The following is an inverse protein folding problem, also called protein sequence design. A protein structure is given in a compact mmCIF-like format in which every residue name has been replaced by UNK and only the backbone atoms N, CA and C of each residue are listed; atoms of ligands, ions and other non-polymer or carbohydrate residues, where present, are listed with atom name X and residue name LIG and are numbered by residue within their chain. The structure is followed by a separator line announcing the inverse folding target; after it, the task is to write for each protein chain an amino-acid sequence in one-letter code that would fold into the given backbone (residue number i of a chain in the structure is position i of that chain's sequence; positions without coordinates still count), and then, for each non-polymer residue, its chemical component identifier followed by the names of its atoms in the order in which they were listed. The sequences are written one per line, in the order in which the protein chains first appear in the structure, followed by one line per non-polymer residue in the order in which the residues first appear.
data_IF_011363386813
#
_entry.id   IF_011363386813
#
_cell.length_a   1.000
_cell.length_b   1.000
_cell.length_c   1.000
_cell.angle_alpha   90.00
_cell.angle_beta   90.00
_cell.angle_gamma   90.00
#
_symmetry.space_group_name_H-M   'P 1'
#
loop_
_entity.id
_entity.type
_entity.pdbx_description
1 polymer ?
#
# COMPACT_ATOMS: atom_id res chain seq x y z
N UNK A 1 1.57 -7.86 18.38
CA UNK A 1 1.80 -8.50 17.23
C UNK A 1 1.72 -7.71 15.96
N UNK A 2 2.43 -8.17 14.84
CA UNK A 2 2.40 -7.74 13.57
C UNK A 2 0.96 -8.17 13.33
N UNK A 3 -0.01 -7.59 12.92
CA UNK A 3 -0.87 -8.11 11.75
C UNK A 3 -0.24 -8.65 10.49
N UNK A 4 -1.22 -9.49 10.55
CA UNK A 4 -0.82 -10.77 9.07
C UNK A 4 -0.81 -10.09 7.61
N UNK A 5 -2.26 -8.85 7.68
CA UNK A 5 -1.92 -8.21 6.58
C UNK A 5 -1.00 -7.04 6.46
N UNK A 6 -0.25 -6.47 7.80
CA UNK A 6 0.31 -5.35 7.96
C UNK A 6 1.56 -5.45 6.76
N UNK A 7 2.61 -6.32 6.88
CA UNK A 7 4.13 -6.55 6.33
C UNK A 7 3.58 -6.52 4.71
N UNK A 8 2.84 -7.67 4.43
CA UNK A 8 2.34 -7.85 2.69
C UNK A 8 1.81 -5.98 2.43
N UNK A 9 1.01 -5.56 2.77
CA UNK A 9 0.80 -4.26 2.81
C UNK A 9 1.52 -3.16 2.62
N UNK A 10 2.82 -3.51 3.43
CA UNK A 10 4.00 -2.41 3.21
C UNK A 10 4.87 -2.59 2.29
N UNK A 11 5.49 -3.70 1.99
CA UNK A 11 5.96 -4.45 0.67
C UNK A 11 5.36 -4.48 -0.50
N UNK A 12 4.19 -4.58 -0.17
CA UNK A 12 3.40 -4.16 -1.58
C UNK A 12 3.59 -2.53 -2.27
N UNK A 13 3.34 -2.24 -1.02
CA UNK A 13 3.47 0.29 -1.50
C UNK A 13 5.03 -0.10 -2.20
N UNK A 14 5.81 -0.55 -1.47
CA UNK A 14 7.45 -0.11 -1.43
C UNK A 14 7.48 -0.35 -2.96
N UNK A 15 6.98 -1.90 -2.67
CA UNK A 15 7.87 -2.67 -4.08
C UNK A 15 6.95 -1.79 -5.35
N UNK A 16 5.77 -1.54 -5.24
CA UNK A 16 5.10 -1.59 -6.46
C UNK A 16 5.43 0.03 -6.99
N UNK A 17 6.23 1.19 -5.67
CA UNK A 17 6.23 2.12 -6.85
C UNK A 17 7.88 1.85 -6.82
N UNK A 18 8.69 0.99 -6.85
CA UNK A 18 10.00 1.04 -7.05
C UNK A 18 9.73 0.53 -8.16
N UNK A 19 9.09 -0.59 -9.02
CA UNK A 19 9.12 -1.48 -10.18
C UNK A 19 8.44 -0.48 -11.01
N UNK A 20 7.77 0.81 -10.97
CA UNK A 20 6.88 1.78 -12.00
C UNK A 20 8.07 2.16 -12.19
N UNK A 21 8.47 2.15 -13.97
CA UNK A 21 9.88 2.79 -14.38
C UNK A 21 9.23 4.50 -14.12
N UNK A 22 10.57 5.17 -13.52
CA UNK A 22 10.21 7.03 -14.09
C UNK A 22 9.18 7.48 -14.80
N UNK A 23 9.70 6.88 -15.95
CA UNK A 23 8.59 7.75 -17.45
C UNK A 23 7.37 7.54 -16.96
N UNK A 24 7.35 6.00 -16.86
CA UNK A 24 5.69 5.33 -16.83
C UNK A 24 4.99 6.01 -15.36
N UNK A 25 5.41 6.14 -14.82
CA UNK A 25 5.71 7.22 -13.16
C UNK A 25 4.41 8.36 -13.72
N UNK A 26 5.24 9.23 -14.39
CA UNK A 26 4.40 10.18 -14.49
C UNK A 26 2.55 10.38 -15.39
N UNK A 27 2.59 9.01 -15.84
CA UNK A 27 1.43 8.59 -16.58
C UNK A 27 0.66 8.62 -15.64
N UNK A 28 1.01 7.43 -14.31
CA UNK A 28 0.40 6.71 -13.66
C UNK A 28 0.34 7.34 -12.13
N UNK A 29 0.48 8.43 -11.95
CA UNK A 29 1.11 8.93 -10.69
C UNK A 29 -0.44 9.26 -9.98
N UNK A 30 -1.55 9.67 -10.32
CA UNK A 30 -3.06 10.18 -9.86
C UNK A 30 -3.67 8.35 -9.76
N UNK A 31 -3.42 8.08 -10.56
CA UNK A 31 -4.31 6.35 -10.45
C UNK A 31 -3.67 5.50 -9.37
N UNK A 32 -2.10 5.69 -9.13
CA UNK A 32 -1.53 4.91 -8.52
C UNK A 32 -1.26 5.40 -6.74
N UNK A 33 -1.57 7.09 -6.61
CA UNK A 33 -1.76 7.74 -5.43
C UNK A 33 -3.47 7.42 -4.97
N UNK A 34 -4.21 7.31 -6.13
CA UNK A 34 -5.63 6.99 -5.86
C UNK A 34 -5.90 5.30 -5.40
N UNK A 35 -5.11 4.57 -5.65
CA UNK A 35 -5.01 3.30 -5.16
C UNK A 35 -4.40 3.20 -3.99
N UNK A 36 -3.44 3.89 -3.24
CA UNK A 36 -2.47 3.72 -2.42
C UNK A 36 -3.88 4.09 -1.30
N UNK A 37 -4.08 5.10 -1.77
CA UNK A 37 -5.60 6.07 -0.75
C UNK A 37 -6.39 5.21 -0.44
N UNK A 38 -6.83 4.56 -1.27
CA UNK A 38 -8.05 3.59 -1.12
C UNK A 38 -7.67 2.51 -0.43
N UNK A 39 -6.64 1.78 -0.61
CA UNK A 39 -5.98 0.61 0.61
C UNK A 39 -6.21 1.35 1.78
N UNK A 40 -5.65 2.29 2.26
CA UNK A 40 -5.76 3.00 3.31
C UNK A 40 -6.66 2.94 4.12
N UNK A 41 -7.98 3.63 3.50
CA UNK A 41 -9.37 3.56 3.98
C UNK A 41 -9.94 2.21 4.07
N UNK A 42 -9.38 1.03 3.42
CA UNK A 42 -10.12 0.02 3.89
C UNK A 42 -9.25 -1.09 4.38
N UNK A 43 -8.21 -0.93 5.16
CA UNK A 43 -7.22 -1.65 5.89
C UNK A 43 -7.98 -2.58 6.84
N UNK A 44 -7.47 -3.51 7.03
CA UNK A 44 -8.42 -4.31 7.56
C UNK A 44 -7.77 -4.42 9.22
N UNK A 45 -8.20 -3.33 9.67
CA UNK A 45 -7.85 -2.32 10.92
C UNK A 45 -8.88 -1.07 11.32
N UNK A 46 -9.58 -0.55 11.57
CA UNK A 46 -10.00 0.84 11.63
C UNK A 46 -9.86 1.27 11.99
N UNK A 47 -8.69 1.56 13.13
CA UNK A 47 -7.79 2.37 14.03
C UNK A 47 -6.55 2.45 12.73
N UNK A 48 -6.34 1.27 12.20
CA UNK A 48 -5.10 1.78 11.18
C UNK A 48 -5.66 3.07 10.04
N UNK A 49 -6.86 2.46 9.50
CA UNK A 49 -7.25 2.73 8.32
C UNK A 49 -7.86 4.47 9.03
N UNK A 50 -8.33 4.60 9.60
CA UNK A 50 -8.58 5.74 10.32
C UNK A 50 -7.70 6.72 10.32
N UNK A 51 -5.85 6.36 10.70
CA UNK A 51 -4.84 7.21 10.77
C UNK A 51 -4.52 7.45 9.47
N UNK A 52 -4.02 6.33 8.90
CA UNK A 52 -3.90 6.39 7.67
C UNK A 52 -4.89 7.36 6.47
N UNK A 53 -5.98 6.68 6.52
CA UNK A 53 -6.46 8.03 6.11
C UNK A 53 -6.58 9.53 6.18
N UNK A 54 -6.22 10.05 7.40
CA UNK A 54 -6.04 11.36 7.71
C UNK A 54 -4.34 11.24 7.59
N UNK A 55 -3.76 10.81 7.66
CA UNK A 55 -2.47 11.21 6.91
C UNK A 55 -2.39 11.74 5.31
N UNK A 56 -2.97 10.53 4.73
CA UNK A 56 -3.39 10.32 3.85
C UNK A 56 -3.78 11.55 2.84
N UNK A 57 -4.69 12.46 3.49
CA UNK A 57 -5.64 13.57 3.33
C UNK A 57 -4.45 14.69 3.11
N UNK A 58 -3.41 14.92 3.81
CA UNK A 58 -2.53 15.79 3.61
C UNK A 58 -1.75 15.60 2.30
N UNK A 59 -1.84 13.94 2.05
CA UNK A 59 -0.50 14.26 1.38
C UNK A 59 -1.01 14.62 -0.94
N UNK A 60 -0.58 15.21 -1.08
CA UNK A 60 -0.75 15.47 -2.63
C UNK A 60 0.23 14.42 -3.29
N UNK A 61 -0.20 14.25 -4.80
CA UNK A 61 0.12 13.31 -5.35
C UNK A 61 1.80 14.19 -5.31
N UNK A 62 3.24 12.94 -5.59
CA UNK A 62 4.14 13.57 -5.61
C UNK A 62 4.67 13.56 -7.33
N UNK A 63 5.56 14.67 -7.36
CA UNK A 63 5.94 15.04 -9.12
C UNK A 63 6.59 13.40 -9.43
N UNK A 64 7.47 13.13 -8.90
CA UNK A 64 8.75 12.46 -9.33
C UNK A 64 8.39 11.21 -8.44
N UNK A 65 9.06 9.79 -8.96
CA UNK A 65 8.93 8.55 -8.66
C UNK A 65 9.48 8.83 -6.86
N UNK A 66 10.82 9.56 -7.37
CA UNK A 66 11.86 9.39 -5.80
C UNK A 66 11.20 10.08 -4.96
N UNK A 67 10.45 11.29 -4.99
CA UNK A 67 8.91 11.71 -3.94
C UNK A 67 8.05 10.70 -3.66
N UNK A 68 7.68 9.77 -4.66
CA UNK A 68 6.60 9.16 -4.13
C UNK A 68 7.47 7.80 -3.00
N UNK A 69 9.12 7.76 -3.37
CA UNK A 69 9.30 6.71 -2.12
C UNK A 69 9.44 7.73 -1.48
N UNK A 70 9.91 8.80 -0.64
CA UNK A 70 10.31 9.52 0.37
C UNK A 70 8.97 9.56 0.96
N UNK A 71 8.23 9.80 0.43
CA UNK A 71 6.83 10.23 1.19
C UNK A 71 6.26 9.09 1.76
N UNK A 72 6.30 7.42 0.98
CA UNK A 72 5.80 6.12 1.58
C UNK A 72 6.70 6.08 2.62
N UNK A 73 8.17 6.21 2.28
CA UNK A 73 9.09 6.17 3.80
C UNK A 73 8.48 6.83 4.93
N UNK A 74 8.72 8.23 4.50
CA UNK A 74 7.73 9.24 5.83
C UNK A 74 6.60 8.68 6.68
N UNK A 75 5.85 8.10 5.73
CA UNK A 75 4.16 7.42 5.83
C UNK A 75 4.76 6.17 6.94
N UNK A 76 5.36 5.45 6.93
CA UNK A 76 5.91 4.66 7.26
C UNK A 76 6.48 4.41 8.77
N UNK A 77 7.35 5.41 8.34
CA UNK A 77 7.77 5.96 9.88
C UNK A 77 7.17 6.87 10.73
N UNK A 78 6.61 7.58 10.04
CA UNK A 78 5.10 8.07 11.09
C UNK A 78 4.42 6.75 11.99
N UNK A 79 3.81 6.08 10.82
CA UNK A 79 3.03 4.80 11.58
C UNK A 79 4.40 4.30 13.25
N UNK A 80 5.11 3.81 12.39
CA UNK A 80 6.24 3.47 13.54
C UNK A 80 6.32 4.03 14.68
N UNK A 81 6.76 5.59 14.65
CA UNK A 81 7.07 6.28 15.67
C UNK A 81 5.70 5.94 16.40
N UNK A 82 4.89 6.15 15.55
CA UNK A 82 3.28 6.33 16.75
C UNK A 82 3.14 5.08 17.59
N UNK A 83 3.85 3.68 16.94
CA UNK A 83 3.48 2.35 17.73
C UNK A 83 4.67 2.21 18.46
N UNK A 84 5.48 2.80 18.53
CA UNK A 84 6.99 3.08 19.24
C UNK A 84 7.46 1.69 18.56
N UNK A 85 7.81 2.02 17.56
CA UNK A 85 8.68 0.96 16.72
C UNK A 85 10.10 1.87 16.29
N UNK A 86 11.14 0.93 15.73
CA UNK A 86 12.32 1.37 15.48
C UNK A 86 12.17 2.03 13.67
N UNK A 87 12.57 3.78 14.19
CA UNK A 87 13.08 4.16 12.66
C UNK A 87 13.58 3.48 11.81
N UNK A 88 13.22 3.19 10.50
CA UNK A 88 14.13 2.68 9.25
C UNK A 88 15.09 4.12 8.86
N UNK A 89 16.20 3.89 8.46
CA UNK A 89 16.82 4.84 7.53
C UNK A 89 16.40 4.68 6.39
N UNK A 90 16.94 5.48 5.01
CA UNK A 90 16.43 5.37 3.63
C UNK A 90 16.97 4.16 3.30
N UNK A 91 18.44 3.67 3.92
CA UNK A 91 18.83 2.17 2.89
C UNK A 91 17.89 1.38 3.03
N UNK A 92 16.94 1.33 3.64
CA UNK A 92 15.78 0.45 3.96
C UNK A 92 15.29 0.35 2.27
N UNK A 93 15.13 1.25 1.68
CA UNK A 93 14.43 1.15 0.30
C UNK A 93 14.92 0.54 -0.39
N UNK A 94 16.79 -0.14 -0.69
CA UNK A 94 17.50 -0.61 -1.41
C UNK A 94 16.50 -1.98 -1.51
N UNK A 95 16.28 -2.64 -0.34
CA UNK A 95 15.81 -3.81 -0.22
C UNK A 95 14.76 -4.04 -1.07
N UNK A 96 13.84 -3.11 -1.46
CA UNK A 96 12.87 -3.30 -2.46
C UNK A 96 13.12 -3.46 -4.06
N UNK A 97 14.36 -3.38 -4.20
CA UNK A 97 14.96 -3.06 -5.84
C UNK A 97 14.92 -5.16 -5.87
N UNK A 98 15.15 -5.51 -5.50
CA UNK A 98 14.93 -6.76 -5.45
C UNK A 98 13.98 -8.14 -5.31
N UNK A 99 12.70 -7.11 -4.86
CA UNK A 99 11.40 -7.99 -4.30
C UNK A 99 11.08 -7.78 -6.03
N UNK A 100 10.19 -9.03 -5.98
CA UNK A 100 9.49 -9.18 -6.85
C UNK A 100 8.08 -8.80 -7.12
N UNK A 101 7.31 -8.00 -7.38
CA UNK A 101 5.87 -7.34 -7.57
C UNK A 101 4.78 -8.26 -7.41
N UNK A 102 4.71 -9.14 -8.61
CA UNK A 102 4.01 -10.48 -8.46
C UNK A 102 3.73 -11.13 -7.10
N UNK A 103 4.55 -11.39 -6.67
CA UNK A 103 4.69 -12.44 -6.01
C UNK A 103 4.71 -11.57 -4.10
N UNK A 104 4.28 -10.22 -4.51
CA UNK A 104 4.30 -9.58 -2.97
C UNK A 104 2.95 -9.08 -3.46
N UNK A 105 2.64 -8.78 -4.52
CA UNK A 105 0.83 -8.33 -4.57
C UNK A 105 0.16 -9.51 -4.51
N UNK A 106 0.65 -10.62 -4.24
CA UNK A 106 -0.42 -12.09 -4.15
C UNK A 106 -0.28 -12.25 -2.71
N UNK A 107 0.69 -11.69 -2.15
CA UNK A 107 0.34 -11.96 -0.70
C UNK A 107 -0.28 -10.69 0.10
N UNK A 108 0.37 -9.79 -0.58
CA UNK A 108 -1.24 -8.84 -0.24
C UNK A 108 -2.71 -9.01 -0.12
N UNK A 109 -2.49 -9.60 -1.03
CA UNK A 109 -3.94 -9.70 -1.81
C UNK A 109 -4.93 -10.71 -1.30
N UNK A 110 -4.20 -11.69 -1.20
CA UNK A 110 -4.52 -12.81 -0.05
C UNK A 110 -4.63 -12.50 1.56
N UNK A 111 -4.12 -11.50 2.17
CA UNK A 111 -4.14 -11.38 3.45
C UNK A 111 -5.53 -9.82 3.36
N UNK A 112 -5.63 -9.51 2.23
CA UNK A 112 -6.53 -8.04 2.59
C UNK A 112 -7.69 -8.07 2.04
N UNK A 113 -7.70 -9.49 1.41
CA UNK A 113 -9.35 -10.06 1.05
C UNK A 113 -9.87 -11.18 1.87
N UNK A 114 -8.67 -11.51 3.47
CA UNK A 114 -9.12 -12.05 3.91
C UNK A 114 -10.48 -12.38 4.45
N UNK A 115 -11.60 -13.27 4.60
CA UNK A 115 -12.21 -13.31 5.35
C UNK A 115 -12.70 -13.35 6.83
N UNK A 116 -13.60 -12.56 7.73
CA UNK A 116 -13.54 -12.11 8.70
C UNK A 116 -14.74 -13.19 9.38
N UNK A 117 -14.63 -14.09 10.65
CA UNK A 117 -16.17 -14.77 11.10
C UNK A 117 -16.97 -13.61 11.83
N UNK A 118 -16.22 -12.25 11.52
CA UNK A 118 -17.01 -11.19 12.54
C UNK A 118 -17.97 -10.73 11.82
N UNK A 119 -19.23 -11.07 12.18
CA UNK A 119 -20.26 -10.17 10.98
C UNK A 119 -20.61 -8.73 11.07
N UNK A 120 -20.09 -8.61 11.93
CA UNK A 120 -20.01 -6.76 11.82
C UNK A 120 -19.25 -6.21 10.68
N UNK A 121 -17.66 -7.26 10.20
CA UNK A 121 -16.59 -6.96 9.65
C UNK A 121 -16.90 -7.52 8.22
N UNK A 122 -18.12 -8.28 8.08
CA UNK A 122 -18.19 -9.04 6.63
C UNK A 122 -18.77 -8.26 6.01
N UNK A 123 -19.01 -7.20 5.65
CA UNK A 123 -19.42 -6.36 4.56
C UNK A 123 -18.02 -5.54 4.06
N UNK A 124 -16.87 -4.97 4.95
CA UNK A 124 -15.77 -4.07 4.89
C UNK A 124 -14.95 -5.54 4.07
N UNK A 125 -14.95 -7.08 4.49
CA UNK A 125 -14.50 -7.89 3.82
C UNK A 125 -15.03 -8.13 2.10
N UNK A 126 -16.06 -7.99 2.04
CA UNK A 126 -16.78 -7.56 0.42
C UNK A 126 -16.41 -6.59 -0.22
N UNK A 127 -16.12 -5.54 0.31
CA UNK A 127 -15.89 -4.44 -0.12
C UNK A 127 -14.33 -4.47 -0.41
N UNK A 128 -13.64 -5.04 -0.16
CA UNK A 128 -12.04 -5.05 -0.29
C UNK A 128 -11.81 -6.16 -1.32
N UNK A 129 -12.91 -7.42 -1.38
CA UNK A 129 -13.27 -7.92 -2.48
C UNK A 129 -13.13 -7.49 -3.60
N UNK A 130 -13.99 -6.62 -3.70
CA UNK A 130 -14.63 -6.24 -5.34
C UNK A 130 -13.40 -5.35 -5.36
N UNK A 131 -12.88 -4.52 -4.46
CA UNK A 131 -11.78 -3.42 -4.57
C UNK A 131 -10.39 -4.52 -5.27
N UNK A 132 -10.35 -5.67 -5.10
CA UNK A 132 -9.32 -6.06 -5.56
C UNK A 132 -9.15 -6.34 -7.13
N UNK A 133 -10.35 -6.56 -7.49
CA UNK A 133 -10.82 -6.49 -8.95
C UNK A 133 -10.22 -5.59 -9.56
N UNK A 134 -10.72 -4.56 -8.81
CA UNK A 134 -10.32 -2.94 -10.09
C UNK A 134 -8.84 -2.80 -9.55
N UNK A 135 -7.81 -3.25 -8.51
CA UNK A 135 -6.78 -3.47 -8.38
C UNK A 135 -6.02 -4.10 -9.61
N UNK A 136 -6.66 -5.42 -9.38
CA UNK A 136 -5.69 -6.23 -10.64
C UNK A 136 -5.94 -6.20 -12.16
N UNK A 137 -7.44 -5.61 -12.57
CA UNK A 137 -7.42 -4.54 -13.73
C UNK A 137 -6.20 -3.80 -13.94
N UNK A 138 -5.96 -2.64 -13.21
CA UNK A 138 -5.26 -1.53 -13.22
C UNK A 138 -3.63 -2.39 -13.26
N UNK A 139 -3.64 -3.03 -12.37
CA UNK A 139 -1.97 -3.30 -12.22
C UNK A 139 -1.61 -4.32 -13.98
N UNK A 140 -2.62 -4.79 -14.43
CA UNK A 140 -2.55 -5.85 -15.31
C UNK A 140 -2.30 -4.54 -16.63
N UNK A 141 -3.51 -3.91 -17.14
CA UNK A 141 -3.10 -2.26 -17.65
C UNK A 141 -2.46 -1.75 -17.69
N UNK A 142 -1.18 -1.54 -17.14
CA UNK A 142 0.18 -0.80 -16.58
C UNK A 142 0.80 -2.13 -16.79
N UNK A 143 1.03 -3.06 -17.22
CA UNK A 143 2.10 -4.38 -17.26
C UNK A 143 2.95 -4.22 -16.03
N UNK A 144 2.10 -4.11 -14.91
CA UNK A 144 3.07 -4.36 -13.55
C UNK A 144 3.04 -5.75 -13.01
N UNK A 145 1.86 -6.58 -13.30
CA UNK A 145 1.96 -8.08 -12.77
C UNK A 145 1.69 -8.61 -14.19
#
# INVERSE_FOLDING_TARGET
MSKSWANPTWYFFHTLIEKIHPNHYLVVKEELMAHIKKICVMLPCPHCAEHATQFMRKVKTPFSKYDCKQMMFLFHNEVNLRIKKPLYSLEVLTMYEQVNLAVCYQLFREQFVKKTNNPKMFLDSMTRTRYIQDLDVWLQKNKLI
#
